data_IF_504230363089
#
_entry.id   IF_504230363089
#
_cell.length_a   1.000
_cell.length_b   1.000
_cell.length_c   1.000
_cell.angle_alpha   90.00
_cell.angle_beta   90.00
_cell.angle_gamma   90.00
#
_symmetry.space_group_name_H-M   'P 1'
#
loop_
_entity.id
_entity.type
_entity.pdbx_description
1 polymer ?
#
# COMPACT_ATOMS: atom_id res chain seq x y z
N UNK A 1 8.64 -25.07 -8.27
CA UNK A 1 9.40 -23.77 -7.52
C UNK A 1 8.40 -22.81 -8.31
N UNK A 2 8.00 -21.67 -7.20
CA UNK A 2 7.42 -20.59 -7.76
C UNK A 2 8.11 -19.56 -8.13
N UNK A 3 8.52 -18.96 -9.34
CA UNK A 3 9.15 -17.89 -9.61
C UNK A 3 8.54 -16.57 -9.53
N UNK A 4 8.64 -15.74 -8.56
CA UNK A 4 8.54 -14.24 -8.94
C UNK A 4 8.92 -13.07 -10.27
N UNK A 5 8.20 -12.58 -10.54
CA UNK A 5 8.58 -11.63 -11.72
C UNK A 5 8.64 -10.08 -11.50
N UNK A 6 7.70 -10.32 -10.07
CA UNK A 6 7.52 -8.51 -9.89
C UNK A 6 7.42 -8.62 -8.19
N UNK A 7 8.23 -7.34 -7.69
CA UNK A 7 8.19 -7.48 -6.67
C UNK A 7 7.67 -5.83 -6.08
N UNK A 8 7.21 -5.53 -4.91
CA UNK A 8 6.96 -4.28 -4.25
C UNK A 8 8.09 -4.25 -3.07
N UNK A 9 8.81 -3.40 -2.88
CA UNK A 9 9.56 -3.26 -1.88
C UNK A 9 9.04 -1.98 -1.19
N UNK A 10 8.61 -2.15 0.57
CA UNK A 10 8.21 -0.78 1.34
C UNK A 10 9.40 -0.63 2.12
N UNK A 11 9.58 0.64 2.48
CA UNK A 11 10.78 1.27 3.03
C UNK A 11 9.83 1.81 4.26
N UNK A 12 10.23 1.17 5.20
CA UNK A 12 9.16 2.58 6.52
C UNK A 12 10.15 3.17 7.02
N UNK A 13 11.50 3.17 6.92
CA UNK A 13 11.95 4.03 7.95
C UNK A 13 12.44 5.42 6.70
N UNK A 14 12.46 5.42 5.48
CA UNK A 14 12.75 6.45 4.19
C UNK A 14 11.10 6.73 3.99
N UNK A 15 10.02 5.91 4.15
CA UNK A 15 8.71 6.08 3.73
C UNK A 15 8.61 6.09 2.41
N UNK A 16 9.42 5.29 1.90
CA UNK A 16 8.97 5.00 0.28
C UNK A 16 8.60 3.67 -0.12
N UNK A 17 8.27 3.54 -1.34
CA UNK A 17 8.14 2.28 -2.08
C UNK A 17 8.36 2.55 -3.40
N UNK A 18 8.99 0.69 -3.73
CA UNK A 18 9.37 0.92 -5.27
C UNK A 18 8.78 0.03 -5.85
N UNK A 19 8.67 -0.25 -6.90
CA UNK A 19 8.07 -1.50 -8.00
C UNK A 19 9.20 -2.25 -8.88
N UNK A 20 9.68 -3.28 -8.78
CA UNK A 20 10.68 -4.09 -9.66
C UNK A 20 10.09 -4.71 -10.08
N UNK A 21 10.38 -5.29 -11.23
CA UNK A 21 9.83 -6.31 -12.25
C UNK A 21 11.70 -6.95 -12.58
N UNK A 22 11.16 -8.68 -12.75
CA UNK A 22 12.54 -9.32 -13.52
C UNK A 22 12.82 -8.81 -15.03
N UNK A 23 13.94 -8.62 -15.21
CA UNK A 23 14.70 -8.51 -16.51
C UNK A 23 15.27 -9.74 -17.19
N UNK A 24 15.51 -10.73 -16.53
CA UNK A 24 16.01 -11.57 -16.89
C UNK A 24 17.13 -12.57 -15.52
N UNK A 25 17.63 -13.60 -15.74
CA UNK A 25 17.86 -14.51 -14.31
C UNK A 25 18.95 -13.39 -13.57
N UNK A 26 18.46 -13.09 -12.33
CA UNK A 26 19.50 -12.23 -11.21
C UNK A 26 19.11 -10.93 -11.86
N UNK A 27 18.22 -10.47 -12.81
CA UNK A 27 18.30 -9.43 -13.28
C UNK A 27 17.00 -8.23 -12.72
N UNK A 28 17.10 -7.60 -12.01
CA UNK A 28 15.76 -6.45 -12.05
C UNK A 28 15.72 -5.18 -12.13
N UNK A 29 14.51 -4.18 -12.81
CA UNK A 29 14.45 -3.53 -13.47
C UNK A 29 13.76 -2.53 -12.49
N UNK A 30 14.11 -0.99 -12.05
CA UNK A 30 12.74 -0.35 -10.65
C UNK A 30 11.50 -0.09 -11.86
N UNK A 31 10.71 0.17 -11.81
CA UNK A 31 9.27 0.39 -12.55
C UNK A 31 8.77 1.50 -12.08
N UNK A 32 8.97 2.17 -10.53
CA UNK A 32 8.65 3.14 -9.92
C UNK A 32 9.43 3.05 -8.34
N UNK A 33 9.21 4.38 -7.98
CA UNK A 33 9.41 4.59 -6.62
C UNK A 33 8.91 5.59 -6.19
N UNK A 34 8.50 6.00 -5.35
CA UNK A 34 7.26 7.04 -4.86
C UNK A 34 7.42 7.21 -3.73
N UNK A 35 6.99 8.52 -3.43
CA UNK A 35 7.08 8.20 -1.23
C UNK A 35 5.33 7.74 -0.51
N UNK A 36 5.57 7.41 0.54
CA UNK A 36 4.57 6.21 0.83
C UNK A 36 3.97 6.80 2.27
N UNK A 37 3.57 6.35 3.46
CA UNK A 37 2.84 6.52 4.48
C UNK A 37 2.37 5.53 4.70
N UNK A 38 3.52 4.47 6.01
CA UNK A 38 3.21 3.49 6.74
C UNK A 38 2.40 3.62 8.12
N UNK A 39 2.18 2.75 8.42
CA UNK A 39 1.63 2.25 9.84
C UNK A 39 1.80 3.11 10.53
N UNK A 40 1.57 3.39 11.81
CA UNK A 40 1.59 4.15 12.82
C UNK A 40 1.30 3.51 14.07
N UNK A 41 2.00 3.16 15.04
CA UNK A 41 1.90 2.74 16.14
C UNK A 41 0.82 3.27 17.13
N UNK A 42 -0.58 3.32 17.26
CA UNK A 42 -1.69 3.89 17.92
C UNK A 42 -2.95 3.10 18.51
N UNK A 43 -2.39 1.95 19.07
CA UNK A 43 -3.39 1.02 19.39
C UNK A 43 -4.41 1.74 20.47
N UNK A 44 -6.04 1.22 20.18
CA UNK A 44 -6.25 0.45 19.26
C UNK A 44 -6.67 0.55 17.80
N UNK A 45 -6.59 1.72 17.95
CA UNK A 45 -6.69 2.16 15.94
C UNK A 45 -5.94 1.87 14.73
N UNK A 46 -4.67 1.98 15.49
CA UNK A 46 -3.54 1.89 14.41
C UNK A 46 -2.30 0.90 14.58
N UNK A 47 -1.97 0.16 13.78
CA UNK A 47 -0.57 -0.25 14.10
C UNK A 47 0.29 -0.37 13.12
N UNK A 48 1.42 -0.42 13.23
CA UNK A 48 2.84 -0.65 11.91
C UNK A 48 2.29 -1.84 11.09
N UNK A 49 2.76 -1.19 9.95
CA UNK A 49 2.79 -1.92 8.64
C UNK A 49 3.58 -3.29 9.05
N UNK A 50 3.46 -4.47 8.98
CA UNK A 50 3.86 -6.07 9.08
C UNK A 50 5.37 -5.75 8.54
N UNK A 51 6.73 -6.23 9.38
CA UNK A 51 7.83 -6.59 8.70
C UNK A 51 7.61 -7.99 7.74
N UNK A 52 8.28 -8.11 6.71
CA UNK A 52 8.77 -9.23 6.29
C UNK A 52 8.16 -9.58 4.95
N UNK A 53 7.65 -10.62 4.22
CA UNK A 53 7.73 -10.82 3.15
C UNK A 53 6.66 -11.49 2.68
N UNK A 54 5.13 -10.89 2.21
CA UNK A 54 4.43 -11.49 1.66
C UNK A 54 3.86 -12.00 0.16
N UNK A 55 2.56 -12.87 -0.18
CA UNK A 55 2.65 -12.50 -1.53
C UNK A 55 1.03 -11.60 -1.59
N UNK A 56 0.85 -10.82 -2.77
CA UNK A 56 -0.19 -9.89 -3.10
C UNK A 56 -1.36 -10.75 -3.44
N UNK A 57 -2.44 -11.03 -2.16
CA UNK A 57 -3.83 -11.63 -1.95
C UNK A 57 -4.78 -11.48 -2.89
N UNK A 58 -5.13 -9.74 -2.52
CA UNK A 58 -6.49 -9.82 -3.27
C UNK A 58 -6.40 -7.95 -3.51
N UNK A 59 -7.08 -7.46 -4.44
CA UNK A 59 -7.46 -6.30 -4.81
C UNK A 59 -8.78 -5.42 -4.83
N UNK A 60 -8.97 -4.35 -4.38
CA UNK A 60 -10.32 -3.85 -4.31
C UNK A 60 -10.52 -2.30 -4.76
N UNK A 61 -11.40 -1.89 -5.56
CA UNK A 61 -11.20 -0.78 -6.39
C UNK A 61 -11.29 0.45 -5.58
N UNK A 62 -12.27 -0.29 -4.24
CA UNK A 62 -12.38 0.82 -3.07
C UNK A 62 -12.69 -0.13 -1.79
N UNK A 63 -11.32 0.13 -0.85
CA UNK A 63 -11.62 -0.69 0.05
C UNK A 63 -12.20 0.77 1.04
N UNK A 64 -13.74 0.35 1.77
CA UNK A 64 -14.49 1.08 2.66
C UNK A 64 -13.97 0.81 4.08
N UNK A 65 -13.83 2.02 4.48
CA UNK A 65 -13.22 1.51 6.34
C UNK A 65 -14.09 2.43 6.87
N UNK A 66 -14.14 2.20 8.14
CA UNK A 66 -15.07 2.93 9.21
C UNK A 66 -14.19 3.55 10.12
N UNK A 67 -14.94 4.92 10.63
CA UNK A 67 -14.45 5.69 11.51
C UNK A 67 -13.95 5.51 12.74
N UNK A 68 -12.68 5.24 13.15
CA UNK A 68 -12.06 5.26 14.30
C UNK A 68 -13.46 5.25 15.89
N UNK A 69 -13.34 3.97 16.18
CA UNK A 69 -14.01 3.69 17.28
C UNK A 69 -15.87 3.68 17.51
N UNK A 70 -16.39 3.88 15.99
CA UNK A 70 -17.31 4.14 15.19
C UNK A 70 -17.80 2.99 14.15
N UNK A 71 -19.05 2.42 14.38
CA UNK A 71 -19.62 1.74 13.03
C UNK A 71 -20.26 2.68 11.35
N UNK A 72 -19.58 3.78 11.85
CA UNK A 72 -20.16 5.10 10.71
C UNK A 72 -19.02 4.75 9.52
N UNK A 73 -19.12 4.63 8.06
CA UNK A 73 -18.08 4.66 7.32
C UNK A 73 -17.61 6.05 7.40
N UNK A 74 -16.27 6.04 7.21
CA UNK A 74 -15.16 6.69 7.37
C UNK A 74 -14.96 7.28 5.95
N UNK A 75 -15.04 6.61 4.96
CA UNK A 75 -14.57 6.71 3.62
C UNK A 75 -14.28 5.44 2.89
N UNK A 76 -13.37 5.13 1.85
CA UNK A 76 -13.01 4.43 1.43
C UNK A 76 -11.66 4.82 0.80
N UNK A 77 -9.99 3.66 0.68
CA UNK A 77 -9.20 4.43 0.18
C UNK A 77 -9.07 3.05 -1.47
N UNK A 78 -9.30 4.37 -2.24
CA UNK A 78 -8.99 4.00 -3.67
C UNK A 78 -8.01 2.98 -4.22
N UNK A 79 -7.79 1.63 -5.10
CA UNK A 79 -6.90 1.29 -5.45
C UNK A 79 -6.33 0.49 -4.55
N UNK A 80 -6.79 -0.83 -3.91
CA UNK A 80 -6.64 -1.24 -2.88
C UNK A 80 -5.73 -2.61 -2.82
N UNK A 81 -4.35 -2.91 -2.80
CA UNK A 81 -3.99 -4.03 -2.78
C UNK A 81 -3.12 -4.50 -1.77
N UNK A 82 -4.15 -6.36 -1.21
CA UNK A 82 -4.02 -6.48 0.11
C UNK A 82 -2.83 -7.57 -0.15
N UNK A 83 -2.15 -7.55 1.21
CA UNK A 83 -0.58 -8.68 1.01
C UNK A 83 -0.65 -9.30 2.61
N UNK A 84 -1.74 -8.47 3.49
CA UNK A 84 -1.14 -9.69 4.80
C UNK A 84 -2.48 -8.89 5.46
N UNK A 85 -3.33 -9.86 6.29
CA UNK A 85 -4.42 -9.20 7.03
C UNK A 85 -5.28 -8.12 6.87
N UNK A 86 -5.23 -6.92 7.43
CA UNK A 86 -5.50 -5.70 7.04
C UNK A 86 -4.81 -4.97 6.45
N UNK A 87 -3.66 -4.89 5.91
CA UNK A 87 -2.68 -4.81 5.02
C UNK A 87 -3.07 -4.53 3.37
N UNK A 88 -2.94 -3.38 3.02
CA UNK A 88 -3.12 -2.88 1.96
C UNK A 88 -2.14 -1.78 1.32
N UNK A 89 -2.02 -1.60 0.17
CA UNK A 89 -1.26 -0.78 -0.69
C UNK A 89 -2.73 0.09 -1.60
N UNK A 90 -2.80 0.52 -1.05
CA UNK A 90 -3.76 1.89 -1.30
C UNK A 90 -3.15 3.45 -1.97
N UNK A 91 -3.92 4.15 -2.46
CA UNK A 91 -4.28 5.81 -2.56
C UNK A 91 -4.59 6.45 -1.59
N UNK A 92 -4.55 8.07 -1.72
CA UNK A 92 -5.15 8.46 -0.95
C UNK A 92 -6.29 8.42 -0.17
N UNK A 93 -6.41 7.90 0.76
CA UNK A 93 -8.24 7.84 1.30
C UNK A 93 -9.29 8.93 0.77
N UNK A 94 -10.23 8.75 0.81
CA UNK A 94 -11.30 9.68 0.36
C UNK A 94 -12.41 9.69 1.93
N UNK A 95 -12.13 11.09 2.39
CA UNK A 95 -12.96 10.65 3.71
C UNK A 95 -14.45 11.35 3.22
N UNK A 96 -15.15 11.06 4.02
CA UNK A 96 -16.60 11.19 4.00
C UNK A 96 -16.68 12.64 4.89
N UNK A 97 -17.63 13.49 3.90
CA UNK A 97 -18.60 12.98 2.96
C UNK A 97 -17.63 13.46 1.72
N UNK A 98 -16.89 13.79 1.51
CA UNK A 98 -16.07 13.81 -0.02
C UNK A 98 -16.13 12.51 -1.09
N UNK A 99 -16.13 12.90 -2.08
CA UNK A 99 -16.51 11.42 -3.09
C UNK A 99 -15.51 11.23 -4.20
N UNK A 100 -14.57 12.77 -4.26
CA UNK A 100 -13.56 13.32 -5.19
C UNK A 100 -12.47 12.43 -4.64
N UNK A 101 -11.90 11.53 -5.75
CA UNK A 101 -10.22 11.18 -5.33
C UNK A 101 -9.37 11.89 -5.34
N UNK A 102 -7.86 12.52 -4.48
CA UNK A 102 -7.35 13.45 -4.56
C UNK A 102 -5.91 12.51 -4.68
N UNK A 103 -5.04 13.10 -5.63
CA UNK A 103 -3.94 12.57 -6.06
C UNK A 103 -2.87 12.61 -5.23
N UNK A 104 -2.40 13.43 -4.09
CA UNK A 104 -1.64 13.47 -3.39
C UNK A 104 -2.11 14.24 -1.77
N UNK A 105 -1.26 13.44 -0.71
CA UNK A 105 -1.37 13.95 0.47
C UNK A 105 0.23 14.48 1.12
N UNK A 106 0.00 15.70 1.54
CA UNK A 106 1.05 16.25 2.43
C UNK A 106 2.41 15.29 3.51
N UNK A 107 1.33 14.31 3.65
CA UNK A 107 1.71 13.23 4.80
C UNK A 107 2.85 12.20 3.74
N UNK A 108 2.79 12.06 2.65
CA UNK A 108 3.30 11.00 1.92
C UNK A 108 4.76 11.19 2.24
N UNK A 109 5.90 10.42 2.46
CA UNK A 109 7.58 10.20 2.59
C UNK A 109 7.91 11.06 4.07
N UNK A 110 6.86 11.30 4.73
CA UNK A 110 7.38 12.23 5.85
C UNK A 110 7.38 10.76 6.99
N UNK A 111 6.47 10.77 8.24
CA UNK A 111 6.34 9.82 9.34
C UNK A 111 4.83 8.66 9.07
N UNK A 112 4.91 7.55 9.42
CA UNK A 112 4.19 6.78 10.00
C UNK A 112 3.06 7.63 10.20
N UNK A 113 1.79 7.25 9.41
CA UNK A 113 0.21 8.09 9.72
C UNK A 113 -1.07 7.24 9.95
N UNK A 114 -0.44 5.97 9.34
CA UNK A 114 -1.18 5.15 8.42
C UNK A 114 -2.35 3.94 9.57
N UNK A 115 -3.02 3.53 9.14
CA UNK A 115 -3.62 2.20 10.44
C UNK A 115 -3.15 1.24 10.36
N UNK A 116 -2.39 0.90 9.25
CA UNK A 116 -1.37 -0.57 8.87
C UNK A 116 -0.97 -0.28 7.43
N UNK A 117 -1.68 0.15 6.68
CA UNK A 117 -1.65 0.05 5.06
C UNK A 117 -0.61 1.28 4.66
N UNK A 118 -0.58 1.03 3.41
CA UNK A 118 0.62 1.74 2.82
C UNK A 118 0.27 2.67 2.08
N UNK A 119 0.26 3.81 2.31
CA UNK A 119 -0.59 4.98 1.35
C UNK A 119 0.27 5.72 0.19
N UNK A 120 -0.51 5.92 -0.57
CA UNK A 120 -0.07 5.96 -1.63
C UNK A 120 -0.43 7.19 -2.62
N UNK A 121 0.69 7.95 -3.65
CA UNK A 121 -0.56 8.78 -4.85
C UNK A 121 -1.20 7.96 -5.32
N UNK A 122 -2.18 8.50 -5.65
CA UNK A 122 -3.54 7.46 -5.69
C UNK A 122 -2.89 7.00 -7.32
N UNK A 123 -2.28 7.53 -8.19
CA UNK A 123 -2.08 7.28 -9.36
C UNK A 123 -0.97 6.00 -9.40
N UNK A 124 -0.10 6.50 -8.34
CA UNK A 124 0.84 5.11 -7.98
C UNK A 124 -0.33 3.75 -7.48
N UNK A 125 -0.85 4.56 -6.45
CA UNK A 125 -1.80 2.92 -6.20
C UNK A 125 -2.13 1.98 -7.06
N UNK A 126 -3.06 2.92 -8.19
CA UNK A 126 -3.20 2.68 -9.68
C UNK A 126 -2.39 1.79 -10.26
N UNK A 127 -1.12 2.64 -10.69
CA UNK A 127 -0.32 1.58 -10.99
C UNK A 127 -0.15 0.24 -10.83
N UNK A 128 0.06 0.30 -9.21
CA UNK A 128 0.51 -1.05 -8.75
C UNK A 128 -0.85 -2.04 -8.87
N UNK A 129 -1.78 -1.83 -8.58
CA UNK A 129 -3.25 -2.44 -8.45
C UNK A 129 -3.71 -2.76 -9.80
N UNK A 130 -2.70 -2.09 -11.17
CA UNK A 130 -3.09 -2.54 -12.51
C UNK A 130 -2.16 -3.58 -12.79
N UNK A 131 -0.76 -3.21 -12.55
CA UNK A 131 0.08 -3.99 -12.84
C UNK A 131 0.62 -5.18 -12.06
N UNK A 132 0.31 -5.38 -11.09
CA UNK A 132 0.95 -6.20 -10.25
C UNK A 132 -0.43 -7.52 -10.00
N UNK A 133 0.29 -9.18 -10.51
CA UNK A 133 -0.84 -10.15 -10.49
C UNK A 133 -1.15 -10.36 -8.94
N UNK A 134 -2.20 -10.85 -8.43
CA UNK A 134 -2.71 -11.63 -7.32
C UNK A 134 -1.83 -12.98 -7.29
N UNK A 135 -1.25 -13.44 -6.41
CA UNK A 135 -0.62 -14.67 -6.25
C UNK A 135 0.73 -14.28 -6.78
N UNK A 136 1.16 -13.78 -7.57
CA UNK A 136 2.07 -13.51 -8.75
C UNK A 136 3.03 -12.49 -8.49
N UNK A 137 2.65 -11.63 -7.46
CA UNK A 137 3.73 -10.59 -6.79
C UNK A 137 4.27 -10.75 -5.37
N UNK A 138 5.24 -10.50 -5.17
CA UNK A 138 5.82 -10.76 -3.68
C UNK A 138 6.07 -9.33 -3.12
N UNK A 139 6.06 -8.80 -1.80
CA UNK A 139 5.70 -7.51 -1.64
C UNK A 139 6.86 -7.66 0.06
N UNK A 140 8.09 -7.24 -0.22
CA UNK A 140 8.93 -7.30 0.97
C UNK A 140 8.24 -5.75 1.60
N UNK A 141 8.24 -5.80 3.14
CA UNK A 141 8.36 -4.71 4.15
C UNK A 141 9.47 -4.63 5.12
N UNK A 142 10.59 -3.52 4.55
CA UNK A 142 11.51 -3.25 5.30
C UNK A 142 11.43 -2.72 6.33
N UNK A 143 12.44 -2.71 7.15
CA UNK A 143 12.55 -1.36 8.11
C UNK A 143 13.42 -0.21 7.51
#
# INVERSE_FOLDING_TARGET
TIVFNKAVFVDRHNQNIAALERSGEGQWVVRSMNPSTTGRHLPPYAQETPLGMFVLQEKKAKMVFLKDGSKETGGYAPYASRFTDGAYIHGVPVNAPRKTQIEYSPSLGTTPRSHMCVRNATSHAKFIYDWAPVNETIIFVLE
#
